data_IF_794662820238
#
_entry.id   IF_794662820238
#
_cell.length_a   1.000
_cell.length_b   1.000
_cell.length_c   1.000
_cell.angle_alpha   90.00
_cell.angle_beta   90.00
_cell.angle_gamma   90.00
#
_symmetry.space_group_name_H-M   'P 1'
#
loop_
_entity.id
_entity.type
_entity.pdbx_description
1 polymer ?
#
# COMPACT_ATOMS: atom_id res chain seq x y z
N UNK A 1 15.73 -21.82 -13.39
CA UNK A 1 17.07 -22.12 -11.94
C UNK A 1 16.72 -21.48 -10.80
N UNK A 2 16.99 -22.43 -10.23
CA UNK A 2 17.07 -21.81 -8.50
C UNK A 2 18.38 -20.91 -8.22
N UNK A 3 17.95 -19.19 -8.05
CA UNK A 3 18.73 -18.75 -7.48
C UNK A 3 19.03 -18.87 -5.92
N UNK A 4 20.27 -18.57 -5.27
CA UNK A 4 20.32 -18.60 -3.96
C UNK A 4 20.81 -17.05 -3.42
N UNK A 5 19.87 -16.02 -3.47
CA UNK A 5 20.01 -14.29 -3.15
C UNK A 5 20.21 -14.18 -2.21
N UNK A 6 20.50 -13.34 -1.63
CA UNK A 6 21.12 -12.61 -0.36
C UNK A 6 19.80 -11.39 0.15
N UNK A 7 18.83 -12.59 0.57
CA UNK A 7 17.91 -11.15 0.93
C UNK A 7 17.82 -10.23 2.23
N UNK A 8 16.77 -9.30 2.14
CA UNK A 8 16.69 -8.59 3.27
C UNK A 8 15.16 -8.40 3.74
N UNK A 9 14.77 -8.66 4.82
CA UNK A 9 13.10 -8.77 5.01
C UNK A 9 13.34 -8.46 6.37
N UNK A 10 12.02 -8.14 6.42
CA UNK A 10 11.37 -7.70 7.63
C UNK A 10 11.30 -9.39 8.43
N UNK A 11 11.38 -9.03 10.05
CA UNK A 11 11.10 -10.39 10.88
C UNK A 11 9.64 -10.92 10.64
N UNK A 12 9.07 -10.62 10.12
CA UNK A 12 7.64 -11.18 9.75
C UNK A 12 7.20 -11.74 8.94
N UNK A 13 8.39 -11.66 8.47
CA UNK A 13 7.99 -12.06 6.97
C UNK A 13 8.15 -13.90 6.96
N UNK A 14 9.11 -14.37 7.74
CA UNK A 14 8.97 -15.72 8.45
C UNK A 14 7.41 -16.65 9.18
N UNK A 15 6.56 -15.54 8.97
CA UNK A 15 5.21 -16.16 9.84
C UNK A 15 4.56 -16.76 8.87
N UNK A 16 4.01 -15.43 7.55
CA UNK A 16 3.66 -15.69 6.60
C UNK A 16 3.15 -17.00 6.28
N UNK A 17 2.28 -17.83 5.97
CA UNK A 17 1.41 -18.62 5.20
C UNK A 17 -0.07 -18.87 4.85
N UNK A 18 0.14 -18.67 3.38
CA UNK A 18 -0.83 -18.58 3.02
C UNK A 18 -2.26 -19.59 3.58
N UNK A 19 -3.67 -19.16 4.07
CA UNK A 19 -4.43 -19.87 4.62
C UNK A 19 -5.51 -20.24 3.54
N UNK A 20 -5.34 -20.04 2.11
CA UNK A 20 -5.40 -20.73 0.92
C UNK A 20 -7.39 -20.64 1.13
N UNK A 21 -8.34 -21.30 1.54
CA UNK A 21 -9.69 -21.36 1.38
C UNK A 21 -10.15 -20.96 2.62
N UNK A 22 -9.34 -20.59 3.48
CA UNK A 22 -9.67 -19.84 5.26
C UNK A 22 -10.05 -18.50 4.92
N UNK A 23 -9.15 -18.05 3.69
CA UNK A 23 -9.01 -16.80 3.50
C UNK A 23 -10.63 -16.00 3.00
N UNK A 24 -10.77 -15.05 3.74
CA UNK A 24 -12.16 -14.23 3.70
C UNK A 24 -12.11 -13.70 2.33
N UNK A 25 -10.90 -12.76 2.03
CA UNK A 25 -11.06 -12.12 0.70
C UNK A 25 -9.65 -13.00 -0.34
N UNK A 26 -10.23 -13.15 -1.31
CA UNK A 26 -9.65 -14.08 -1.69
C UNK A 26 -8.66 -13.48 -2.81
N UNK A 27 -7.43 -13.61 -2.97
CA UNK A 27 -6.18 -12.72 -3.95
C UNK A 27 -6.48 -13.80 -5.59
N UNK A 28 -7.95 -14.25 -5.26
CA UNK A 28 -8.44 -14.99 -6.80
C UNK A 28 -9.98 -14.64 -7.30
N UNK A 29 -10.15 -13.29 -6.53
CA UNK A 29 -11.28 -12.53 -6.77
C UNK A 29 -11.08 -10.74 -6.55
N UNK A 30 -11.55 -10.42 -7.55
CA UNK A 30 -11.52 -8.99 -8.19
C UNK A 30 -10.36 -8.18 -8.95
N UNK A 31 -9.57 -8.95 -9.16
CA UNK A 31 -8.40 -8.58 -9.88
C UNK A 31 -7.89 -8.97 -11.31
N UNK A 32 -7.21 -8.61 -12.16
CA UNK A 32 -6.72 -9.56 -13.43
C UNK A 32 -5.18 -10.49 -12.71
N UNK A 33 -5.49 -11.83 -13.39
CA UNK A 33 -4.50 -13.12 -13.17
C UNK A 33 -3.52 -12.61 -14.50
N UNK A 34 -2.46 -12.81 -14.22
CA UNK A 34 -1.52 -12.51 -15.14
C UNK A 34 -0.66 -14.07 -14.92
N UNK A 35 -0.51 -14.57 -15.59
CA UNK A 35 -0.04 -16.14 -16.62
C UNK A 35 1.67 -16.00 -17.23
N UNK A 36 2.58 -16.47 -16.78
CA UNK A 36 3.64 -16.15 -16.71
C UNK A 36 3.86 -17.17 -18.34
N UNK A 37 4.70 -17.19 -19.38
CA UNK A 37 4.72 -17.97 -20.64
C UNK A 37 5.22 -19.48 -20.13
N UNK A 38 6.04 -19.74 -19.28
CA UNK A 38 6.14 -21.18 -18.75
C UNK A 38 5.29 -21.88 -18.52
N UNK A 39 4.06 -21.00 -17.45
CA UNK A 39 3.35 -21.61 -16.37
C UNK A 39 1.93 -21.73 -17.76
N UNK A 40 1.97 -20.99 -18.48
CA UNK A 40 0.84 -21.05 -19.64
C UNK A 40 1.14 -22.01 -20.49
N UNK A 41 2.45 -22.13 -20.55
CA UNK A 41 2.62 -23.38 -21.86
C UNK A 41 2.64 -25.09 -20.99
N UNK A 42 2.73 -24.82 -19.45
CA UNK A 42 2.65 -26.24 -19.06
C UNK A 42 1.66 -26.45 -18.66
N UNK A 43 0.13 -25.55 -18.41
CA UNK A 43 -1.41 -25.77 -18.36
C UNK A 43 -1.88 -26.39 -19.92
N UNK A 44 -1.24 -26.05 -20.66
CA UNK A 44 -1.86 -26.05 -21.74
C UNK A 44 -1.08 -27.82 -22.47
N UNK A 45 -0.12 -27.99 -21.79
CA UNK A 45 0.37 -29.24 -22.08
C UNK A 45 -0.16 -30.58 -20.74
N UNK A 46 -1.13 -30.04 -19.98
CA UNK A 46 -1.51 -31.47 -18.71
C UNK A 46 -2.57 -32.39 -19.54
N UNK A 47 -1.84 -33.36 -18.95
CA UNK A 47 -2.82 -34.84 -19.22
C UNK A 47 -3.69 -35.11 -18.39
N UNK A 48 -4.65 -34.07 -18.28
CA UNK A 48 -5.83 -34.34 -17.40
C UNK A 48 -6.81 -33.89 -17.92
N UNK A 49 -8.17 -34.41 -18.42
CA UNK A 49 -8.86 -34.05 -18.91
C UNK A 49 -9.95 -32.79 -18.01
N UNK A 50 -10.03 -33.22 -16.86
CA UNK A 50 -10.78 -32.30 -15.85
C UNK A 50 -10.24 -30.80 -16.11
N UNK A 51 -8.48 -30.34 -15.69
CA UNK A 51 -7.39 -29.44 -16.18
C UNK A 51 -7.43 -28.82 -17.42
N UNK A 52 -7.78 -29.67 -18.71
CA UNK A 52 -7.80 -29.68 -19.72
C UNK A 52 -8.93 -28.48 -20.74
N UNK A 53 -10.06 -29.22 -19.49
CA UNK A 53 -11.49 -28.80 -20.34
C UNK A 53 -11.35 -26.93 -19.83
N UNK A 54 -11.07 -26.71 -18.17
CA UNK A 54 -11.36 -25.85 -17.67
C UNK A 54 -10.43 -23.90 -18.04
N UNK A 55 -9.14 -25.14 -18.43
CA UNK A 55 -7.81 -24.37 -18.78
C UNK A 55 -7.99 -23.63 -20.61
N UNK A 56 -8.15 -24.90 -21.15
CA UNK A 56 -8.68 -24.24 -22.57
C UNK A 56 -9.81 -23.35 -22.59
N UNK A 57 -11.01 -23.31 -22.23
CA UNK A 57 -11.78 -22.65 -21.96
C UNK A 57 -11.67 -20.91 -21.58
N UNK A 58 -10.45 -21.07 -20.42
CA UNK A 58 -10.46 -20.10 -19.35
C UNK A 58 -9.27 -19.24 -19.30
N UNK A 59 -8.25 -19.81 -20.64
CA UNK A 59 -6.99 -19.16 -20.54
C UNK A 59 -7.02 -18.03 -21.58
N UNK A 60 -6.62 -17.27 -21.63
CA UNK A 60 -6.56 -16.27 -22.89
C UNK A 60 -4.87 -15.85 -23.00
N UNK A 61 -4.53 -15.59 -24.15
CA UNK A 61 -3.35 -15.72 -24.79
C UNK A 61 -3.42 -13.36 -24.84
N UNK A 62 -2.62 -13.20 -24.02
CA UNK A 62 -2.05 -12.11 -23.92
C UNK A 62 -1.78 -10.90 -25.51
N UNK A 63 -2.41 -10.44 -25.83
CA UNK A 63 -2.07 -9.52 -27.33
C UNK A 63 -1.17 -8.38 -27.10
N UNK A 64 -1.26 -7.65 -25.76
CA UNK A 64 -0.40 -6.60 -25.28
C UNK A 64 0.66 -7.18 -24.46
N UNK A 65 1.14 -8.70 -24.56
CA UNK A 65 2.03 -8.82 -23.45
C UNK A 65 3.61 -8.02 -23.32
N UNK A 66 3.69 -7.80 -22.32
CA UNK A 66 4.91 -6.90 -22.44
C UNK A 66 5.69 -7.11 -21.81
N UNK A 67 5.83 -8.42 -20.72
CA UNK A 67 6.73 -9.26 -20.28
C UNK A 67 6.43 -10.52 -20.33
N UNK A 68 7.19 -11.41 -20.95
CA UNK A 68 7.14 -12.98 -21.05
C UNK A 68 6.80 -13.50 -20.03
N UNK A 69 7.09 -13.28 -18.87
CA UNK A 69 7.84 -13.52 -17.84
C UNK A 69 6.74 -13.73 -16.52
N UNK A 70 5.77 -12.68 -16.78
CA UNK A 70 4.96 -12.36 -15.96
C UNK A 70 3.21 -12.19 -16.72
N UNK A 71 3.15 -11.65 -17.96
CA UNK A 71 2.01 -11.58 -18.37
C UNK A 71 1.62 -11.77 -20.03
N UNK A 72 2.27 -12.78 -20.04
CA UNK A 72 2.20 -13.46 -21.38
C UNK A 72 0.59 -14.06 -21.37
N UNK A 73 -0.34 -14.35 -20.44
CA UNK A 73 -1.57 -14.89 -20.99
C UNK A 73 -2.15 -14.57 -19.31
N UNK A 74 -3.20 -14.45 -19.71
CA UNK A 74 -4.68 -13.97 -18.24
C UNK A 74 -5.24 -15.15 -17.94
N UNK A 75 -5.99 -15.43 -16.73
CA UNK A 75 -6.60 -15.87 -16.28
C UNK A 75 -8.09 -15.10 -17.34
N UNK A 76 -9.36 -15.86 -17.76
CA UNK A 76 -10.41 -14.94 -17.82
C UNK A 76 -11.35 -15.42 -16.32
N UNK A 77 -11.59 -14.46 -16.02
CA UNK A 77 -12.75 -14.54 -14.40
C UNK A 77 -13.83 -14.54 -15.24
N UNK A 78 -14.94 -14.95 -14.29
CA UNK A 78 -16.11 -15.50 -14.69
C UNK A 78 -16.72 -14.00 -13.98
N UNK A 79 -18.30 -14.22 -14.59
CA UNK A 79 -19.13 -12.73 -14.76
C UNK A 79 -18.94 -12.41 -13.05
N UNK A 80 -18.38 -13.30 -11.65
CA UNK A 80 -18.22 -12.50 -10.56
C UNK A 80 -17.32 -11.74 -10.32
N UNK A 81 -16.05 -11.98 -11.46
CA UNK A 81 -14.76 -11.69 -10.91
C UNK A 81 -13.93 -12.75 -10.42
N UNK A 82 -14.34 -13.34 -10.16
CA UNK A 82 -13.80 -15.18 -9.35
C UNK A 82 -12.98 -15.73 -10.35
N UNK A 83 -11.83 -16.30 -10.26
CA UNK A 83 -11.01 -17.11 -10.95
C UNK A 83 -11.80 -18.49 -10.89
N UNK A 84 -12.25 -19.10 -12.30
CA UNK A 84 -12.29 -20.64 -12.88
C UNK A 84 -11.63 -21.72 -11.60
N UNK A 85 -10.34 -21.68 -11.55
CA UNK A 85 -9.60 -22.43 -10.67
C UNK A 85 -9.86 -22.43 -9.23
N UNK A 86 -10.58 -21.59 -8.60
CA UNK A 86 -10.65 -21.90 -7.43
C UNK A 86 -11.96 -23.03 -7.09
N UNK A 87 -12.00 -23.90 -5.95
CA UNK A 87 -13.28 -24.76 -5.88
C UNK A 87 -14.03 -24.11 -4.50
N UNK A 88 -14.90 -24.88 -4.25
CA UNK A 88 -16.42 -24.49 -3.78
C UNK A 88 -15.85 -24.22 -2.32
N UNK A 89 -14.70 -24.10 -1.76
CA UNK A 89 -13.89 -23.96 -0.68
C UNK A 89 -13.14 -22.95 -0.74
N UNK A 90 -13.30 -21.99 -1.70
CA UNK A 90 -11.89 -20.98 -2.09
C UNK A 90 -10.59 -21.11 -2.17
N UNK A 91 -10.31 -22.74 -2.26
CA UNK A 91 -8.79 -23.13 -2.52
C UNK A 91 -8.73 -23.25 -4.08
N UNK A 92 -7.80 -23.01 -4.32
CA UNK A 92 -7.01 -22.95 -5.82
C UNK A 92 -6.70 -24.60 -5.71
N UNK A 93 -7.38 -24.88 -7.27
CA UNK A 93 -7.27 -26.65 -7.52
C UNK A 93 -6.15 -27.16 -8.09
N UNK A 94 -5.59 -26.02 -8.77
CA UNK A 94 -3.78 -26.28 -9.43
C UNK A 94 -2.83 -26.23 -8.06
N UNK A 95 -3.25 -25.54 -7.17
CA UNK A 95 -2.50 -25.48 -6.02
C UNK A 95 -2.45 -26.57 -5.11
N UNK A 96 -3.68 -27.21 -4.72
CA UNK A 96 -4.41 -28.44 -4.30
C UNK A 96 -4.03 -29.29 -4.67
N UNK A 97 -4.11 -29.54 -6.08
CA UNK A 97 -4.17 -31.08 -6.87
C UNK A 97 -2.45 -30.96 -7.31
N UNK A 98 -1.88 -30.45 -7.73
CA UNK A 98 -0.44 -30.64 -8.60
C UNK A 98 0.46 -30.06 -7.95
N UNK A 99 0.22 -28.83 -6.90
CA UNK A 99 1.75 -28.13 -6.07
C UNK A 99 1.75 -26.63 -6.27
N UNK A 100 2.54 -26.26 -5.70
CA UNK A 100 2.95 -24.78 -5.40
C UNK A 100 3.84 -24.43 -6.81
N UNK A 101 4.65 -25.37 -7.33
CA UNK A 101 5.01 -25.44 -8.95
C UNK A 101 4.26 -25.03 -9.76
N UNK A 102 3.35 -25.59 -9.96
CA UNK A 102 2.28 -25.28 -10.80
C UNK A 102 1.53 -23.98 -11.11
N UNK A 103 2.12 -23.07 -9.88
CA UNK A 103 1.64 -21.84 -10.02
C UNK A 103 1.92 -20.20 -10.52
N UNK A 104 1.15 -19.82 -11.39
CA UNK A 104 2.12 -19.05 -12.41
C UNK A 104 3.18 -17.88 -11.24
N UNK A 105 3.76 -17.38 -11.73
CA UNK A 105 4.65 -16.24 -11.36
C UNK A 105 3.55 -15.50 -10.61
N UNK A 106 2.99 -14.59 -11.03
CA UNK A 106 1.86 -13.68 -10.36
C UNK A 106 1.28 -14.31 -8.72
N UNK A 107 0.32 -15.61 -9.01
CA UNK A 107 0.13 -16.99 -7.79
C UNK A 107 1.19 -16.91 -7.38
N UNK A 108 2.57 -17.42 -7.44
CA UNK A 108 3.05 -18.01 -6.32
C UNK A 108 3.71 -16.84 -5.40
N UNK A 109 4.01 -15.63 -6.19
CA UNK A 109 5.02 -14.47 -5.43
C UNK A 109 3.54 -14.01 -4.64
N UNK A 110 2.62 -13.35 -5.09
CA UNK A 110 1.26 -13.12 -3.98
C UNK A 110 1.25 -13.56 -2.28
N UNK A 111 1.30 -13.00 -1.57
CA UNK A 111 1.41 -11.38 -1.50
C UNK A 111 2.73 -10.97 -1.45
N UNK A 112 3.89 -11.60 -1.34
CA UNK A 112 5.22 -11.44 -1.69
C UNK A 112 5.52 -10.17 -2.10
N UNK A 113 6.35 -9.17 -1.78
CA UNK A 113 6.74 -7.94 -3.05
C UNK A 113 8.28 -8.24 -3.45
N UNK A 114 8.97 -8.22 -4.12
CA UNK A 114 10.46 -8.60 -4.26
C UNK A 114 10.95 -6.96 -4.73
N UNK A 115 11.97 -6.26 -4.34
CA UNK A 115 13.19 -5.12 -5.10
C UNK A 115 13.74 -5.74 -4.75
N UNK A 116 14.57 -4.73 -5.54
CA UNK A 116 15.77 -4.80 -6.11
C UNK A 116 16.76 -3.32 -5.66
N UNK A 117 17.67 -3.37 -5.28
CA UNK A 117 18.14 -2.16 -5.03
C UNK A 117 19.54 -2.51 -4.70
N UNK A 118 20.62 -1.92 -5.78
CA UNK A 118 21.51 -2.05 -6.07
C UNK A 118 21.27 -3.61 -6.49
N UNK A 119 22.83 -4.58 -5.73
CA UNK A 119 22.57 -5.94 -5.67
C UNK A 119 21.99 -6.38 -4.48
N UNK A 120 21.22 -6.27 -3.66
CA UNK A 120 20.48 -6.37 -2.36
C UNK A 120 18.94 -6.38 -3.45
N UNK A 121 18.44 -7.89 -3.03
CA UNK A 121 17.45 -8.32 -2.89
C UNK A 121 16.61 -7.92 -1.81
N UNK A 122 15.47 -7.42 -1.87
CA UNK A 122 14.66 -6.32 -0.45
C UNK A 122 12.69 -7.61 -0.78
N UNK A 123 12.63 -8.23 0.24
CA UNK A 123 11.33 -8.91 0.34
C UNK A 123 10.16 -8.57 1.62
N UNK A 124 9.03 -8.32 1.34
CA UNK A 124 7.92 -7.77 1.85
C UNK A 124 7.00 -8.70 1.91
N UNK A 125 5.74 -8.43 2.61
CA UNK A 125 4.23 -8.46 2.17
C UNK A 125 3.36 -7.54 2.01
N UNK A 126 2.63 -7.43 1.04
CA UNK A 126 1.61 -6.92 0.67
C UNK A 126 0.39 -6.74 1.67
N UNK A 127 0.27 -5.68 2.50
CA UNK A 127 -1.38 -5.83 3.40
C UNK A 127 -2.35 -5.98 2.36
N UNK A 128 -2.71 -6.11 1.31
CA UNK A 128 -4.19 -6.34 0.47
C UNK A 128 -4.68 -7.89 0.83
N UNK A 129 -3.41 -8.53 1.08
CA UNK A 129 -3.76 -10.50 1.60
C UNK A 129 -4.39 -9.82 2.87
N UNK A 130 -4.89 -10.34 3.45
CA UNK A 130 -5.57 -11.05 5.28
C UNK A 130 -4.93 -11.10 5.95
N UNK A 131 -4.03 -12.52 5.58
CA UNK A 131 -3.04 -13.31 5.95
C UNK A 131 -2.07 -12.09 6.95
N UNK A 132 -1.50 -11.69 5.39
CA UNK A 132 -0.30 -10.48 5.47
C UNK A 132 -0.60 -9.51 6.54
N UNK A 133 -1.89 -8.81 6.39
CA UNK A 133 -2.31 -7.35 7.07
C UNK A 133 -2.69 -7.89 8.69
N UNK A 134 -2.91 -9.20 8.92
CA UNK A 134 -2.97 -9.49 10.63
C UNK A 134 -1.73 -9.50 10.83
N UNK A 135 -0.57 -10.23 10.21
CA UNK A 135 0.75 -10.34 10.62
C UNK A 135 1.50 -8.99 10.57
N UNK A 136 1.58 -8.16 9.42
CA UNK A 136 2.30 -6.79 9.49
C UNK A 136 1.71 -5.92 10.47
N UNK A 137 0.43 -5.80 9.96
CA UNK A 137 -0.25 -4.67 11.08
C UNK A 137 -0.32 -5.13 12.30
N UNK A 138 -0.46 -5.94 13.18
CA UNK A 138 -0.88 -6.66 14.39
C UNK A 138 -0.04 -7.14 14.93
N UNK A 139 1.02 -6.28 14.81
CA UNK A 139 2.98 -6.60 15.73
C UNK A 139 2.82 -5.31 16.03
N UNK A 140 2.47 -4.64 17.31
CA UNK A 140 2.62 -4.14 18.41
C UNK A 140 3.84 -3.52 18.66
N UNK A 141 4.74 -4.80 18.24
CA UNK A 141 6.50 -4.54 19.06
C UNK A 141 6.52 -3.74 17.51
N UNK A 142 6.44 -3.67 16.72
CA UNK A 142 6.98 -3.08 14.80
C UNK A 142 7.33 -4.41 14.38
N UNK A 143 8.33 -3.85 13.47
CA UNK A 143 9.49 -5.62 13.01
C UNK A 143 10.85 -4.65 12.29
N UNK A 144 12.00 -5.42 13.04
CA UNK A 144 13.19 -5.36 12.28
C UNK A 144 13.29 -6.05 11.15
N UNK A 145 14.17 -5.27 10.47
CA UNK A 145 14.90 -6.00 9.18
C UNK A 145 16.16 -6.73 9.36
N UNK A 146 16.31 -7.62 9.18
CA UNK A 146 17.25 -8.82 8.85
C UNK A 146 17.70 -9.70 7.53
N UNK A 147 18.69 -9.85 7.58
CA UNK A 147 19.71 -10.13 5.84
C UNK A 147 19.71 -12.24 5.79
N UNK A 148 19.08 -13.06 5.09
CA UNK A 148 18.88 -14.55 4.77
C UNK A 148 19.38 -14.59 3.55
N UNK A 149 20.01 -15.74 3.56
CA UNK A 149 19.92 -16.63 2.02
C UNK A 149 18.77 -16.98 1.48
N UNK A 150 18.36 -17.03 0.16
CA UNK A 150 17.41 -17.79 0.53
C UNK A 150 17.54 -18.55 -1.11
N UNK A 151 16.82 -19.57 -1.45
CA UNK A 151 16.51 -19.69 -2.58
C UNK A 151 15.09 -20.04 -3.41
N UNK A 152 15.50 -18.88 -4.14
CA UNK A 152 14.01 -18.70 -4.60
C UNK A 152 13.77 -19.56 -6.21
N UNK A 153 12.54 -19.94 -6.67
CA UNK A 153 12.22 -20.75 -7.74
C UNK A 153 11.91 -20.15 -8.71
N UNK A 154 10.69 -19.46 -8.38
CA UNK A 154 10.17 -18.56 -9.04
C UNK A 154 10.06 -16.98 -8.20
N UNK A 155 10.16 -16.07 -8.78
CA UNK A 155 10.01 -14.75 -8.40
C UNK A 155 9.53 -13.86 -9.41
N UNK A 156 9.01 -12.44 -9.34
CA UNK A 156 9.11 -10.95 -9.80
C UNK A 156 9.71 -9.77 -9.39
N UNK A 157 10.21 -9.26 -9.70
CA UNK A 157 10.62 -7.99 -9.29
C UNK A 157 10.08 -7.27 -9.51
N UNK A 158 9.52 -6.47 -8.83
CA UNK A 158 7.93 -5.79 -8.58
C UNK A 158 8.72 -4.03 -8.95
N UNK A 159 10.26 -3.37 -8.26
CA UNK A 159 10.37 -2.73 -8.48
C UNK A 159 12.23 -2.45 -8.71
N UNK A 160 12.99 -1.83 -9.57
CA UNK A 160 14.86 -1.75 -9.23
C UNK A 160 14.78 -0.72 -9.46
N UNK A 161 15.88 -0.25 -8.26
CA UNK A 161 16.90 0.99 -8.31
C UNK A 161 18.36 0.78 -7.68
N UNK A 162 19.13 1.17 -9.25
CA UNK A 162 20.05 1.04 -8.89
C UNK A 162 20.75 2.11 -9.17
N UNK A 163 21.29 2.13 -7.76
CA UNK A 163 21.73 4.15 -7.40
C UNK A 163 23.27 4.13 -7.95
N UNK A 164 23.79 3.08 -8.77
CA UNK A 164 25.44 3.44 -9.24
C UNK A 164 24.70 3.84 -10.44
N UNK A 165 24.13 4.07 -11.50
CA UNK A 165 23.58 4.09 -12.92
C UNK A 165 24.50 5.45 -12.74
N UNK A 166 24.88 5.51 -14.31
CA UNK A 166 25.36 6.97 -14.84
C UNK A 166 24.20 8.05 -14.93
N UNK A 167 23.09 7.78 -15.26
CA UNK A 167 21.76 8.25 -14.92
C UNK A 167 21.81 9.10 -13.63
N UNK A 168 22.57 8.53 -12.06
CA UNK A 168 22.20 9.03 -11.17
C UNK A 168 23.62 9.60 -10.67
N UNK A 169 24.35 9.82 -11.59
CA UNK A 169 25.78 10.40 -11.28
C UNK A 169 25.64 11.88 -10.04
N UNK A 170 24.17 12.75 -10.30
CA UNK A 170 24.17 13.95 -9.35
C UNK A 170 22.52 14.11 -9.09
N UNK A 171 22.12 12.74 -9.49
CA UNK A 171 20.75 12.61 -8.96
C UNK A 171 20.37 12.62 -7.39
N UNK A 172 19.51 12.82 -6.42
CA UNK A 172 19.57 12.23 -5.17
C UNK A 172 19.05 10.96 -5.54
N UNK A 173 18.28 9.96 -6.08
CA UNK A 173 18.09 8.93 -5.76
C UNK A 173 19.77 7.96 -5.69
N UNK A 174 20.71 8.72 -5.69
CA UNK A 174 21.92 8.03 -5.16
C UNK A 174 22.23 7.93 -3.88
N UNK A 175 21.63 8.04 -3.47
CA UNK A 175 21.18 8.23 -2.38
C UNK A 175 19.89 7.83 -1.06
N UNK A 176 19.06 6.94 -2.39
CA UNK A 176 17.87 6.40 -1.83
C UNK A 176 18.24 5.58 -0.22
N UNK A 177 19.57 4.95 -0.35
CA UNK A 177 19.11 4.09 1.04
C UNK A 177 19.66 4.63 2.68
N UNK A 178 20.08 6.06 2.44
CA UNK A 178 20.07 6.91 3.14
C UNK A 178 18.94 7.65 3.36
N UNK A 179 18.09 7.81 2.63
CA UNK A 179 16.65 9.16 2.77
C UNK A 179 16.07 7.96 2.98
N UNK A 180 16.11 6.85 2.27
CA UNK A 180 14.80 5.98 3.37
C UNK A 180 15.16 5.23 4.27
N UNK A 181 16.18 5.18 5.11
CA UNK A 181 16.43 4.69 6.19
C UNK A 181 16.27 5.47 7.49
N UNK A 182 16.39 6.76 6.86
CA UNK A 182 16.21 7.77 7.51
C UNK A 182 14.34 8.70 8.19
N UNK A 183 13.65 8.19 6.82
CA UNK A 183 12.46 8.16 6.67
C UNK A 183 11.73 7.08 7.58
N UNK A 184 12.31 5.95 7.75
CA UNK A 184 12.00 4.51 8.10
C UNK A 184 12.09 5.28 9.68
N UNK A 185 13.40 5.44 10.05
CA UNK A 185 13.58 6.24 11.62
C UNK A 185 12.75 6.86 11.87
N UNK A 186 12.17 7.78 11.09
CA UNK A 186 11.19 9.50 11.71
C UNK A 186 9.93 8.08 11.91
N UNK A 187 9.55 7.33 11.13
CA UNK A 187 8.02 7.07 11.36
C UNK A 187 8.35 6.02 12.73
N UNK A 188 9.64 5.49 13.04
CA UNK A 188 9.15 4.39 14.15
C UNK A 188 9.94 4.89 15.01
N UNK A 189 10.15 6.70 15.37
CA UNK A 189 10.19 7.14 16.22
C UNK A 189 9.37 7.44 17.41
N UNK A 190 9.05 6.54 18.20
CA UNK A 190 7.96 6.22 19.64
C UNK A 190 8.14 7.33 20.60
N UNK A 191 9.01 8.75 20.48
CA UNK A 191 9.44 9.58 21.40
C UNK A 191 8.37 10.74 21.05
N UNK A 192 8.37 10.41 19.58
CA UNK A 192 7.22 11.80 19.00
C UNK A 192 5.74 10.97 18.70
N UNK A 193 4.59 11.24 19.06
CA UNK A 193 3.27 11.15 18.10
C UNK A 193 3.21 10.61 16.64
N UNK A 194 2.67 9.62 16.68
CA UNK A 194 2.50 9.90 15.31
C UNK A 194 2.44 11.31 13.80
N UNK A 195 1.53 12.14 14.45
CA UNK A 195 1.72 13.01 13.74
C UNK A 195 2.48 13.95 13.57
N UNK A 196 3.67 14.10 14.57
CA UNK A 196 4.62 14.83 15.31
C UNK A 196 5.88 13.87 13.99
N UNK A 197 5.62 12.96 13.80
CA UNK A 197 6.02 12.28 12.57
C UNK A 197 6.31 12.25 11.21
N UNK A 198 5.04 12.18 11.03
CA UNK A 198 4.46 12.86 9.65
C UNK A 198 4.56 14.02 9.57
N UNK A 199 4.75 15.16 10.25
CA UNK A 199 5.17 16.64 9.65
C UNK A 199 6.87 16.52 9.68
N UNK A 200 7.33 15.84 10.60
CA UNK A 200 8.80 15.87 10.77
C UNK A 200 9.67 14.82 9.40
N UNK A 201 8.54 13.84 8.67
CA UNK A 201 9.33 13.23 7.44
C UNK A 201 8.93 14.10 6.18
N UNK A 202 7.38 15.29 6.16
CA UNK A 202 7.51 15.78 5.44
C UNK A 202 8.16 17.28 5.30
N UNK A 203 8.85 17.46 6.31
CA UNK A 203 9.98 18.56 6.79
C UNK A 203 10.97 17.96 6.22
N UNK A 204 11.29 17.32 6.49
CA UNK A 204 12.67 16.68 6.02
C UNK A 204 12.84 16.16 4.58
N UNK A 205 11.45 15.68 3.80
CA UNK A 205 11.47 15.34 2.13
C UNK A 205 11.82 16.48 1.59
N UNK A 206 11.14 17.35 1.78
CA UNK A 206 10.96 18.73 1.20
C UNK A 206 12.35 19.24 1.29
N UNK A 207 12.96 19.52 2.62
CA UNK A 207 14.22 19.85 2.61
C UNK A 207 15.40 19.23 1.76
N UNK A 208 15.37 17.95 1.66
CA UNK A 208 16.12 17.06 1.15
C UNK A 208 16.10 17.74 -0.40
N UNK A 209 14.41 17.90 -1.02
CA UNK A 209 14.94 17.90 -2.39
C UNK A 209 15.14 19.13 -2.71
N UNK A 210 14.79 20.23 -1.92
CA UNK A 210 15.39 21.73 -2.38
C UNK A 210 17.07 21.54 -2.39
N UNK A 211 17.77 20.94 -1.19
CA UNK A 211 19.19 20.63 -1.53
C UNK A 211 19.52 20.09 -2.71
N UNK A 212 19.03 18.95 -2.77
CA UNK A 212 19.10 17.91 -4.08
C UNK A 212 19.45 18.85 -5.39
N UNK A 213 18.50 20.19 -5.57
CA UNK A 213 19.12 21.12 -6.74
C UNK A 213 19.88 21.70 -6.90
N UNK A 214 20.84 21.99 -5.58
CA UNK A 214 22.29 22.88 -5.62
C UNK A 214 22.67 21.85 -5.44
N UNK A 215 23.41 20.67 -4.99
CA UNK A 215 24.47 19.51 -5.19
C UNK A 215 23.92 18.58 -4.41
N UNK A 216 23.57 17.01 -4.84
CA UNK A 216 23.36 15.92 -4.58
C UNK A 216 24.10 15.28 -2.86
N UNK A 217 25.52 15.63 -3.18
CA UNK A 217 26.43 15.29 -2.60
C UNK A 217 26.05 15.49 -1.29
N UNK A 218 25.62 16.77 -0.85
CA UNK A 218 25.17 17.26 0.46
C UNK A 218 24.25 16.40 1.48
N UNK A 219 23.48 15.39 0.58
CA UNK A 219 22.32 14.82 1.65
C UNK A 219 22.68 13.87 2.78
N UNK A 220 24.17 13.11 2.59
CA UNK A 220 24.50 12.56 3.70
C UNK A 220 24.54 13.44 4.82
N UNK A 221 25.67 14.94 4.49
CA UNK A 221 25.67 15.77 5.44
C UNK A 221 24.71 16.52 6.16
N UNK A 222 23.65 16.59 5.38
CA UNK A 222 22.41 16.95 5.93
C UNK A 222 21.68 15.99 6.74
N UNK A 223 21.60 14.69 6.41
CA UNK A 223 20.46 13.68 7.65
C UNK A 223 21.28 13.47 8.82
N UNK A 224 22.80 14.12 8.63
CA UNK A 224 23.55 13.51 9.91
C UNK A 224 22.88 15.02 10.96
N UNK A 225 22.95 16.14 10.25
CA UNK A 225 22.88 17.20 11.26
C UNK A 225 21.03 17.51 11.58
N UNK A 226 20.28 16.77 10.32
CA UNK A 226 18.71 17.21 10.63
C UNK A 226 18.39 16.42 12.17
N UNK A 227 17.80 18.16 13.16
CA UNK A 227 17.64 17.43 14.03
C UNK A 227 15.99 17.67 13.85
N UNK A 228 15.29 16.32 14.35
CA UNK A 228 13.80 15.94 14.70
C UNK A 228 13.25 16.44 15.87
N UNK A 229 14.29 16.92 16.77
CA UNK A 229 13.33 17.41 18.40
C UNK A 229 13.18 18.74 17.79
N UNK A 230 13.93 19.80 17.15
CA UNK A 230 13.96 21.08 16.31
C UNK A 230 12.61 20.85 15.98
N UNK A 231 12.70 20.32 14.95
CA UNK A 231 11.72 20.11 13.76
C UNK A 231 10.04 20.11 14.48
N UNK A 232 9.83 19.10 15.59
CA UNK A 232 8.61 18.42 16.16
C UNK A 232 8.32 19.76 16.77
N UNK A 233 9.25 20.61 17.13
CA UNK A 233 8.81 22.17 18.27
C UNK A 233 7.44 22.63 17.56
N UNK A 234 8.17 23.08 15.79
CA UNK A 234 6.86 23.49 15.14
C UNK A 234 5.88 23.48 15.04
N UNK A 235 5.63 21.41 15.18
CA UNK A 235 4.06 20.86 14.67
C UNK A 235 3.05 21.50 15.67
N UNK A 236 1.85 22.02 15.01
CA UNK A 236 1.19 22.19 15.76
C UNK A 236 -0.31 21.54 14.98
N UNK A 237 -0.73 20.94 15.90
CA UNK A 237 -2.38 19.95 15.30
C UNK A 237 -3.29 21.46 15.69
N UNK A 238 -3.78 21.66 14.18
CA UNK A 238 -5.18 22.52 14.49
C UNK A 238 -6.61 21.89 14.38
N UNK A 239 -7.07 21.22 14.95
CA UNK A 239 -8.68 20.74 14.69
C UNK A 239 -9.89 21.32 14.18
N UNK A 240 -9.48 23.28 13.79
CA UNK A 240 -10.22 23.34 12.41
C UNK A 240 -10.03 22.70 11.08
N UNK A 241 -8.40 22.08 11.13
CA UNK A 241 -8.41 21.30 9.74
C UNK A 241 -9.22 20.24 9.24
N UNK A 242 -9.99 19.79 10.31
CA UNK A 242 -10.94 18.35 10.48
C UNK A 242 -12.18 18.76 9.50
N UNK A 243 -12.48 20.07 8.99
CA UNK A 243 -13.67 20.36 8.30
C UNK A 243 -12.93 20.29 7.14
N UNK A 244 -12.05 20.71 6.79
CA UNK A 244 -10.91 21.00 5.67
C UNK A 244 -10.94 19.69 4.82
N UNK A 245 -9.87 18.44 5.65
CA UNK A 245 -9.98 17.38 5.22
C UNK A 245 -11.09 16.56 5.40
N UNK A 246 -12.65 16.79 5.70
CA UNK A 246 -13.79 16.13 5.39
C UNK A 246 -14.09 16.57 3.63
N UNK A 247 -14.07 18.10 4.06
CA UNK A 247 -14.60 18.36 2.66
C UNK A 247 -13.58 17.84 1.26
N UNK A 248 -11.91 18.15 1.43
CA UNK A 248 -11.70 17.34 0.47
C UNK A 248 -11.64 16.12 0.08
N UNK A 249 -11.48 15.01 0.98
CA UNK A 249 -11.77 13.27 1.50
C UNK A 249 -13.11 13.02 0.70
N UNK A 250 -14.11 13.86 0.80
CA UNK A 250 -15.48 13.83 0.49
C UNK A 250 -15.63 13.95 -1.01
N UNK A 251 -14.89 15.02 -1.29
CA UNK A 251 -14.91 15.11 -2.55
C UNK A 251 -14.26 14.43 -3.72
N UNK A 252 -12.98 14.02 -3.11
CA UNK A 252 -12.15 12.49 -3.55
C UNK A 252 -12.91 10.98 -4.01
N UNK A 253 -13.94 11.00 -2.33
CA UNK A 253 -14.78 9.58 -2.27
C UNK A 253 -15.44 10.15 -3.13
N UNK A 254 -16.37 10.85 -3.66
CA UNK A 254 -17.42 11.06 -4.74
C UNK A 254 -16.71 11.35 -5.65
N UNK A 255 -15.70 11.72 -6.40
CA UNK A 255 -15.33 11.52 -8.10
C UNK A 255 -14.73 10.02 -8.45
N UNK A 256 -14.08 9.27 -7.66
CA UNK A 256 -13.76 8.19 -7.75
C UNK A 256 -14.50 7.09 -8.22
N UNK A 257 -16.33 7.58 -8.27
CA UNK A 257 -17.16 6.35 -8.88
C UNK A 257 -17.31 5.02 -8.42
N UNK A 258 -17.14 5.11 -7.16
CA UNK A 258 -16.64 4.10 -6.40
C UNK A 258 -17.56 2.39 -6.88
N UNK A 259 -18.96 3.32 -7.03
CA UNK A 259 -19.81 1.96 -7.27
C UNK A 259 -19.90 1.32 -8.69
N UNK A 260 -19.69 2.27 -9.38
CA UNK A 260 -19.47 1.55 -11.13
C UNK A 260 -17.66 1.29 -11.30
N UNK A 261 -16.64 1.46 -10.49
CA UNK A 261 -15.50 1.01 -11.10
C UNK A 261 -15.11 -0.08 -9.79
N UNK A 262 -15.03 0.10 -8.93
CA UNK A 262 -15.04 -0.81 -8.03
C UNK A 262 -15.81 -2.31 -8.05
N UNK A 263 -14.78 -3.24 -8.00
CA UNK A 263 -15.68 -4.95 -7.78
C UNK A 263 -15.62 -5.43 -6.68
N UNK A 264 -15.07 -5.16 -5.27
CA UNK A 264 -15.04 -5.58 -4.15
C UNK A 264 -16.43 -5.00 -3.29
N UNK A 265 -17.17 -5.70 -2.86
CA UNK A 265 -18.47 -5.42 -2.65
C UNK A 265 -18.42 -5.06 -0.93
N UNK A 266 -17.83 -5.75 -0.34
CA UNK A 266 -16.86 -5.33 0.86
C UNK A 266 -16.29 -3.60 1.44
N UNK A 267 -15.67 -2.89 0.16
CA UNK A 267 -15.55 -1.66 0.02
C UNK A 267 -16.53 -0.86 -0.28
N UNK A 268 -17.34 -1.45 -1.24
CA UNK A 268 -18.56 -0.91 -1.37
C UNK A 268 -19.70 -0.27 -0.30
N UNK A 269 -19.47 -1.15 0.70
CA UNK A 269 -20.14 -1.42 1.60
C UNK A 269 -19.28 -0.53 3.06
N UNK A 270 -18.51 -0.20 3.15
CA UNK A 270 -17.49 0.69 3.72
C UNK A 270 -17.85 2.12 3.64
N UNK A 271 -17.58 2.57 1.82
CA UNK A 271 -17.73 3.82 1.05
C UNK A 271 -19.36 4.01 1.91
N UNK A 272 -19.98 3.18 1.39
CA UNK A 272 -21.68 3.72 1.84
C UNK A 272 -21.54 4.00 3.44
N UNK A 273 -21.05 3.18 4.41
CA UNK A 273 -20.91 3.90 5.51
C UNK A 273 -20.39 4.96 6.24
N UNK A 274 -19.01 5.32 5.68
CA UNK A 274 -18.46 6.28 5.79
C UNK A 274 -19.20 7.47 5.28
N UNK A 275 -20.05 7.72 3.95
CA UNK A 275 -21.00 8.64 3.73
C UNK A 275 -21.54 8.92 4.42
N UNK A 276 -22.58 7.71 4.66
CA UNK A 276 -23.82 8.16 5.44
C UNK A 276 -23.30 8.23 7.06
N UNK A 277 -22.18 7.96 7.51
CA UNK A 277 -22.26 8.47 8.54
C UNK A 277 -21.70 9.48 8.88
N UNK A 278 -21.06 10.51 7.63
CA UNK A 278 -21.00 11.97 7.76
C UNK A 278 -21.80 12.61 7.50
N UNK A 279 -22.96 12.30 6.34
CA UNK A 279 -24.27 12.75 5.99
C UNK A 279 -24.14 13.80 5.69
N UNK A 280 -23.07 14.34 4.77
CA UNK A 280 -22.87 15.80 4.29
C UNK A 280 -23.54 16.01 3.00
N UNK A 281 -24.48 16.78 3.16
CA UNK A 281 -25.16 17.10 2.15
C UNK A 281 -25.07 18.50 1.22
N UNK A 282 -24.55 19.36 1.87
CA UNK A 282 -23.58 20.67 0.90
C UNK A 282 -22.84 21.16 2.30
N UNK A 283 -21.82 22.02 1.68
CA UNK A 283 -20.37 22.71 2.25
C UNK A 283 -21.23 23.27 3.56
N UNK A 284 -22.48 23.85 3.13
CA UNK A 284 -22.67 25.05 4.62
C UNK A 284 -23.58 24.30 5.57
N UNK A 285 -23.53 22.86 5.67
CA UNK A 285 -24.16 22.28 6.59
C UNK A 285 -22.92 21.64 7.46
N UNK A 286 -21.81 21.19 6.48
CA UNK A 286 -20.36 21.06 6.72
C UNK A 286 -19.98 21.84 7.82
N UNK A 287 -20.37 23.30 7.11
CA UNK A 287 -19.91 24.55 8.70
C UNK A 287 -20.63 24.13 9.69
N UNK A 288 -21.75 24.26 9.48
CA UNK A 288 -22.71 24.79 10.40
C UNK A 288 -23.01 23.28 11.70
N UNK A 289 -22.60 21.91 10.74
CA UNK A 289 -22.28 20.85 12.18
C UNK A 289 -20.75 20.97 12.22
N UNK A 290 -20.11 21.44 12.00
CA UNK A 290 -18.32 21.26 12.51
C UNK A 290 -18.12 20.90 13.44
N UNK A 291 -18.62 21.30 14.78
CA UNK A 291 -18.26 20.53 15.87
C UNK A 291 -18.79 19.10 15.96
N UNK A 292 -19.66 18.57 15.23
CA UNK A 292 -19.84 17.26 15.37
C UNK A 292 -18.94 16.38 14.90
N UNK A 293 -18.85 17.01 13.67
CA UNK A 293 -17.22 16.24 13.29
C UNK A 293 -16.16 16.45 13.62
N UNK A 294 -15.61 17.54 14.55
CA UNK A 294 -14.24 18.19 15.36
C UNK A 294 -14.27 17.19 16.66
N UNK A 295 -15.51 16.95 16.98
CA UNK A 295 -15.55 16.15 18.22
C UNK A 295 -15.47 14.28 17.70
N UNK A 296 -15.90 13.83 16.71
CA UNK A 296 -15.90 12.76 16.39
C UNK A 296 -14.08 12.22 15.86
N UNK A 297 -13.65 12.91 14.89
CA UNK A 297 -12.26 12.78 14.87
C UNK A 297 -11.40 12.90 16.41
N UNK A 298 -11.57 14.23 17.02
CA UNK A 298 -11.08 14.05 18.22
C UNK A 298 -11.37 12.86 19.05
N UNK A 299 -12.40 12.06 19.44
CA UNK A 299 -13.23 11.29 20.48
C UNK A 299 -12.22 9.87 19.90
N UNK A 300 -12.62 9.67 18.12
CA UNK A 300 -12.05 8.40 17.45
C UNK A 300 -10.46 8.31 17.80
N UNK A 301 -9.58 9.69 17.58
CA UNK A 301 -8.11 9.58 17.47
C UNK A 301 -7.82 9.65 19.35
N UNK A 302 -8.36 9.65 19.85
CA UNK A 302 -8.25 9.95 21.55
C UNK A 302 -8.34 7.99 22.12
N UNK A 303 -9.46 7.51 21.38
CA UNK A 303 -10.09 6.17 22.23
C UNK A 303 -9.48 4.96 21.25
N UNK A 304 -9.12 5.42 20.18
CA UNK A 304 -8.92 4.66 19.23
C UNK A 304 -7.74 4.22 18.44
N UNK A 305 -7.45 5.45 17.50
CA UNK A 305 -5.69 5.42 16.82
C UNK A 305 -4.59 5.86 18.17
N UNK A 306 -4.90 6.30 18.92
CA UNK A 306 -3.92 6.40 19.94
C UNK A 306 -3.44 4.98 20.47
N UNK A 307 -4.26 4.23 21.20
CA UNK A 307 -4.02 2.86 20.98
C UNK A 307 -3.63 1.43 20.27
N UNK A 308 -3.88 2.14 18.94
CA UNK A 308 -3.58 1.12 17.75
C UNK A 308 -2.49 2.18 16.95
N UNK A 309 -1.56 3.12 17.73
CA UNK A 309 -0.91 3.77 16.61
C UNK A 309 -0.01 2.86 16.26
N UNK A 310 0.64 1.77 16.59
CA UNK A 310 1.28 0.23 16.34
C UNK A 310 0.79 0.27 14.82
N UNK A 311 -0.47 0.13 14.26
CA UNK A 311 -0.78 -0.71 13.21
C UNK A 311 -0.60 0.04 12.33
N UNK A 312 -0.82 2.00 12.06
CA UNK A 312 -0.70 2.82 11.17
C UNK A 312 1.13 3.21 11.17
N UNK A 313 1.44 3.04 12.54
CA UNK A 313 3.02 2.89 11.88
C UNK A 313 3.50 2.03 11.04
N UNK A 314 3.45 0.26 11.61
CA UNK A 314 3.60 -0.93 10.61
C UNK A 314 3.12 -0.41 9.68
N UNK A 315 1.88 -0.01 8.86
CA UNK A 315 1.51 0.25 7.63
C UNK A 315 2.29 1.22 6.63
N UNK A 316 2.88 2.12 7.80
CA UNK A 316 3.75 3.23 6.71
C UNK A 316 5.03 2.78 6.66
N UNK A 317 5.32 2.01 7.56
CA UNK A 317 7.04 1.57 7.11
C UNK A 317 6.53 0.17 6.62
N UNK A 318 6.05 -0.26 6.57
CA UNK A 318 5.86 -1.45 5.46
C UNK A 318 5.18 -0.99 4.03
N UNK A 319 4.91 0.39 3.90
CA UNK A 319 4.20 0.80 2.60
C UNK A 319 6.13 1.24 1.94
N UNK A 320 6.89 2.04 3.03
CA UNK A 320 7.75 2.74 2.27
C UNK A 320 9.00 1.34 2.26
N UNK A 321 8.92 0.48 2.63
CA UNK A 321 9.80 -0.72 2.07
C UNK A 321 9.11 -1.34 0.94
N UNK A 322 7.73 -1.40 0.86
CA UNK A 322 7.44 -2.33 -0.65
C UNK A 322 7.51 -1.72 -1.61
N UNK A 323 7.15 -0.53 -1.69
CA UNK A 323 6.81 0.37 -2.58
C UNK A 323 8.28 1.74 -3.07
N UNK A 324 9.43 1.18 -2.54
CA UNK A 324 10.72 2.20 -2.87
C UNK A 324 10.37 3.35 -2.33
N UNK A 325 9.83 3.73 -1.56
CA UNK A 325 9.61 4.94 -1.17
C UNK A 325 11.26 5.73 -0.65
N UNK A 326 11.30 6.89 -0.99
CA UNK A 326 9.72 8.00 -1.32
C UNK A 326 9.89 7.98 -3.12
N UNK A 327 10.21 7.47 -3.86
CA UNK A 327 10.33 7.30 -4.85
C UNK A 327 8.80 6.45 -5.74
N UNK A 328 8.04 6.34 -4.73
CA UNK A 328 6.90 5.28 -4.85
C UNK A 328 6.05 5.62 -5.91
N UNK A 329 5.74 6.84 -6.30
CA UNK A 329 4.39 7.33 -6.93
C UNK A 329 5.24 8.03 -8.86
N UNK A 330 6.35 9.01 -8.18
CA UNK A 330 6.99 9.93 -9.14
C UNK A 330 8.58 9.88 -8.86
N UNK A 331 9.04 10.94 -9.41
CA UNK A 331 10.88 11.03 -8.98
C UNK A 331 10.68 12.28 -8.33
N UNK A 332 9.60 12.72 -7.76
CA UNK A 332 9.78 13.84 -6.61
C UNK A 332 9.74 13.11 -5.34
N UNK A 333 10.64 13.14 -4.47
CA UNK A 333 10.26 12.64 -3.25
C UNK A 333 9.09 13.09 -1.96
N UNK A 334 8.64 14.56 -2.57
CA UNK A 334 7.96 15.26 -1.54
C UNK A 334 6.34 14.85 -2.31
N UNK A 335 6.26 14.86 -3.37
CA UNK A 335 5.08 13.88 -3.99
C UNK A 335 4.44 13.07 -3.21
N UNK A 336 6.08 11.97 -3.42
CA UNK A 336 5.37 10.14 -2.48
C UNK A 336 5.19 10.26 -1.10
N UNK A 337 6.18 11.85 -0.56
CA UNK A 337 5.40 11.65 0.80
C UNK A 337 3.88 12.12 0.95
N UNK A 338 3.62 12.91 -0.11
CA UNK A 338 2.01 13.56 0.39
C UNK A 338 1.22 12.83 0.08
N UNK A 339 1.59 11.85 -1.13
CA UNK A 339 0.03 10.67 -1.40
C UNK A 339 0.57 9.48 -0.47
N UNK A 340 1.86 9.42 0.34
CA UNK A 340 1.87 8.83 1.87
C UNK A 340 1.08 8.91 2.58
N UNK A 341 0.75 10.83 2.61
CA UNK A 341 -0.49 11.08 3.71
C UNK A 341 -1.71 11.05 3.14
N UNK A 342 -1.88 10.99 1.93
CA UNK A 342 -3.59 10.87 0.98
C UNK A 342 -3.98 9.95 1.72
N UNK A 343 -2.85 8.79 1.81
CA UNK A 343 -3.25 7.36 2.09
C UNK A 343 -3.50 7.24 3.53
N UNK A 344 -3.00 7.51 4.58
CA UNK A 344 -3.40 7.52 5.79
C UNK A 344 -4.46 8.58 6.23
N UNK A 345 -4.80 9.86 5.07
CA UNK A 345 -5.82 10.47 5.49
C UNK A 345 -6.99 9.92 4.95
N UNK A 346 -6.77 9.05 3.69
CA UNK A 346 -8.10 8.41 3.51
C UNK A 346 -8.54 7.52 4.57
N UNK A 347 -7.86 6.21 5.39
CA UNK A 347 -7.99 5.27 5.92
C UNK A 347 -8.37 6.19 7.30
N UNK A 348 -8.08 7.27 7.84
CA UNK A 348 -8.59 7.80 8.78
C UNK A 348 -9.85 7.98 8.76
N UNK A 349 -10.44 8.79 7.55
CA UNK A 349 -11.28 9.42 7.28
C UNK A 349 -12.63 8.05 7.39
N UNK A 350 -12.44 7.30 6.35
CA UNK A 350 -13.35 5.83 6.14
C UNK A 350 -13.52 5.02 7.78
N UNK A 351 -12.48 4.98 8.61
CA UNK A 351 -12.41 4.55 9.92
C UNK A 351 -13.19 5.32 10.81
N UNK A 352 -13.36 6.33 10.92
CA UNK A 352 -14.17 7.47 11.57
C UNK A 352 -15.55 7.72 10.95
N UNK A 353 -15.59 7.72 9.48
CA UNK A 353 -17.35 7.45 8.93
C UNK A 353 -17.71 6.84 9.24
N UNK A 354 -16.99 5.38 9.00
CA UNK A 354 -17.49 4.23 9.90
C UNK A 354 -18.23 4.20 11.22
N UNK A 355 -17.17 4.85 11.84
CA UNK A 355 -17.43 4.86 13.51
C UNK A 355 -18.58 5.74 13.67
N UNK A 356 -18.96 7.17 13.16
CA UNK A 356 -19.79 7.35 13.23
C UNK A 356 -21.52 6.52 13.38
N UNK A 357 -21.26 5.71 12.63
CA UNK A 357 -22.82 4.73 12.41
C UNK A 357 -22.56 3.58 13.87
N UNK A 358 -21.48 2.90 13.58
CA UNK A 358 -21.53 1.67 14.54
C UNK A 358 -20.70 1.62 15.78
N UNK A 359 -20.62 3.58 16.03
CA UNK A 359 -19.93 3.41 17.72
C UNK A 359 -19.06 2.52 18.07
N UNK A 360 -18.27 1.81 17.46
CA UNK A 360 -17.37 1.08 18.23
C UNK A 360 -16.15 0.39 17.39
N UNK A 361 -14.95 0.50 17.94
CA UNK A 361 -13.80 0.32 16.79
C UNK A 361 -13.09 -0.90 17.47
N UNK A 362 -12.43 -1.79 16.91
CA UNK A 362 -11.25 -3.23 17.38
C UNK A 362 -10.08 -3.01 16.56
N UNK A 363 -8.86 -3.14 16.99
CA UNK A 363 -8.14 -3.23 16.22
C UNK A 363 -8.08 -4.04 15.10
N UNK A 364 -8.62 -5.45 15.08
CA UNK A 364 -9.21 -6.43 13.96
C UNK A 364 -9.65 -5.85 12.80
N UNK A 365 -10.60 -4.78 13.28
CA UNK A 365 -11.55 -4.05 12.31
C UNK A 365 -10.79 -3.27 11.64
N UNK A 366 -10.21 -2.31 12.12
CA UNK A 366 -9.03 -1.21 11.87
C UNK A 366 -8.34 -2.02 10.62
N UNK A 367 -7.11 -3.37 11.15
CA UNK A 367 -6.76 -4.11 10.03
C UNK A 367 -7.29 -4.49 9.10
N UNK A 368 -8.11 -5.15 8.92
CA UNK A 368 -9.39 -5.46 8.10
C UNK A 368 -9.89 -4.20 7.03
N UNK A 369 -9.92 -3.06 7.37
CA UNK A 369 -10.30 -2.35 7.07
C UNK A 369 -9.20 -1.57 6.08
N UNK A 370 -7.63 -1.60 6.68
CA UNK A 370 -6.74 -1.03 6.01
C UNK A 370 -6.37 -2.18 4.75
N UNK A 371 -6.63 -3.31 5.12
CA UNK A 371 -6.64 -4.83 3.92
C UNK A 371 -7.53 -4.30 2.96
N UNK A 372 -8.55 -4.33 3.20
CA UNK A 372 -9.49 -3.97 1.96
C UNK A 372 -9.48 -2.66 1.15
N UNK A 373 -9.19 -1.49 2.23
CA UNK A 373 -8.49 -0.67 1.28
C UNK A 373 -7.15 -0.26 0.39
N UNK A 374 -6.30 -1.18 1.05
CA UNK A 374 -5.14 -1.63 0.32
C UNK A 374 -5.35 -2.48 -1.07
N UNK A 375 -6.19 -3.57 -0.83
CA UNK A 375 -6.52 -4.42 -2.02
C UNK A 375 -7.22 -3.29 -3.51
N UNK A 376 -7.87 -2.94 -2.77
CA UNK A 376 -9.09 -1.98 -3.97
C UNK A 376 -8.65 -0.77 -4.52
N UNK A 377 -7.63 0.06 -3.60
CA UNK A 377 -7.34 1.47 -3.69
C UNK A 377 -6.15 1.51 -4.28
N UNK A 378 -5.07 0.91 -3.60
CA UNK A 378 -3.35 0.78 -3.82
C UNK A 378 -3.07 -0.08 -4.92
N UNK A 379 -3.88 -0.81 -5.21
CA UNK A 379 -3.76 -2.06 -6.79
C UNK A 379 -4.13 -1.65 -7.67
N UNK A 380 -5.22 -0.54 -7.63
CA UNK A 380 -5.78 0.40 -8.86
C UNK A 380 -4.66 1.66 -8.92
N UNK A 381 -3.94 1.75 -10.23
CA UNK A 381 -2.93 2.24 -10.80
C UNK A 381 -3.63 3.88 -10.99
N UNK A 382 -4.41 3.51 -11.79
CA UNK A 382 -5.34 4.31 -11.96
C UNK A 382 -5.87 5.80 -10.88
N UNK A 383 -6.53 5.49 -10.25
CA UNK A 383 -7.23 5.58 -8.77
C UNK A 383 -5.78 6.80 -8.08
N UNK A 384 -4.79 6.88 -8.25
CA UNK A 384 -3.64 7.28 -7.21
C UNK A 384 -3.21 8.11 -8.09
N UNK A 385 -3.06 7.61 -9.76
CA UNK A 385 -2.77 8.69 -10.67
C UNK A 385 -3.10 9.97 -10.65
N UNK A 386 -4.55 9.58 -10.61
CA UNK A 386 -6.01 10.53 -11.00
C UNK A 386 -5.90 11.45 -9.46
N UNK A 387 -5.89 11.11 -8.39
CA UNK A 387 -5.24 11.46 -7.25
C UNK A 387 -4.56 12.53 -6.83
N UNK A 388 -3.16 12.22 -7.66
CA UNK A 388 -1.92 13.26 -7.53
C UNK A 388 -1.94 13.94 -8.49
N UNK A 389 -2.62 13.77 -9.94
CA UNK A 389 -2.46 15.16 -10.73
C UNK A 389 -4.17 15.73 -10.16
N UNK A 390 -5.15 15.53 -9.01
CA UNK A 390 -5.84 16.35 -8.64
C UNK A 390 -5.18 17.68 -7.37
N UNK A 391 -4.79 16.88 -7.18
CA UNK A 391 -3.35 17.69 -6.33
C UNK A 391 -2.50 18.91 -6.57
N UNK A 392 -1.96 18.27 -7.58
CA UNK A 392 -1.02 18.86 -8.35
C UNK A 392 -1.36 20.29 -9.12
N UNK A 393 -2.45 19.90 -9.81
CA UNK A 393 -3.56 21.24 -10.52
C UNK A 393 -3.94 21.81 -9.40
N UNK A 394 -4.47 21.58 -8.03
CA UNK A 394 -4.88 22.44 -7.41
C UNK A 394 -4.06 23.46 -6.62
N UNK A 395 -2.71 23.37 -6.77
CA UNK A 395 -1.28 23.49 -6.06
C UNK A 395 -1.29 23.09 -4.64
N UNK A 396 -1.66 21.60 -4.35
CA UNK A 396 -1.87 21.13 -2.97
C UNK A 396 -0.12 20.59 -2.72
N UNK A 397 0.63 20.66 -3.85
CA UNK A 397 1.78 19.96 -3.46
C UNK A 397 3.02 20.99 -2.55
N UNK A 398 2.56 20.85 -1.10
CA UNK A 398 3.17 22.15 -0.14
C UNK A 398 3.14 21.55 0.97
N UNK A 399 3.78 21.86 1.84
CA UNK A 399 3.94 21.84 3.30
C UNK A 399 2.71 22.21 4.23
N UNK A 400 2.20 23.22 3.84
CA UNK A 400 0.69 23.81 4.29
C UNK A 400 -0.18 22.88 4.32
N UNK A 401 -0.45 22.41 3.00
CA UNK A 401 -1.42 21.34 2.77
C UNK A 401 -0.89 19.84 3.54
N UNK A 402 0.09 19.65 3.06
CA UNK A 402 0.38 18.12 3.66
C UNK A 402 -0.32 18.02 5.53
N UNK A 403 0.74 19.28 6.37
CA UNK A 403 0.12 19.79 7.35
C UNK A 403 -1.67 19.61 7.78
N UNK A 404 -2.27 20.11 6.70
CA UNK A 404 -3.46 19.98 6.89
C UNK A 404 -4.29 18.89 7.09
N UNK A 405 -3.24 17.81 6.59
CA UNK A 405 -4.02 16.33 6.19
C UNK A 405 -4.24 15.70 7.88
N UNK A 406 -2.19 16.02 8.99
CA UNK A 406 -2.05 15.17 9.53
C UNK A 406 -2.39 14.81 11.11
#
# INVERSE_FOLDING_TARGET
MTKKLKIVMPDYFKQFKCIGGKCEDSCCIGWDIDVDEKTFRQYMKLDNEEFNTILAKNMQKNHECSNEFIDYGKVQLNKEKRCPLLNECNYCIIHSKLGEEYLSNTCSHFPRVLNKVDEDYEISLDVSCPEAARIVLGNRSGFEFEKDDMELKKYIIAGEIDTNDEEYEDHPIKYFKEIREFCIRIIKNRKFDLSERLYILGDFLYEVEEKSCDDSEMICGFIETYNIHDVAKNYRRNKDNYIMQISLLNNIINSLEIYEETDSELFKKYTKETIDGFNIESPEQLEKDSDRYINAFTEYSENYIKENEYIFENYLVNFMYNNLFPYSESDSMFEGYMMLIMRYSLIRFYLVGKYLINNTESSEEIIKFIQVFSKTVEHDKNYMEEILDFLIENNFDNLDFTQMLI
#
